data_IF_160762442613
#
_entry.id   IF_160762442613
#
_cell.length_a   1.000
_cell.length_b   1.000
_cell.length_c   1.000
_cell.angle_alpha   90.00
_cell.angle_beta   90.00
_cell.angle_gamma   90.00
#
_symmetry.space_group_name_H-M   'P 1'
#
loop_
_entity.id
_entity.type
_entity.pdbx_description
1 polymer ?
#
# COMPACT_ATOMS: atom_id res chain seq x y z
N UNK A 1 1.53 -25.37 9.77
CA UNK A 1 1.94 -23.98 9.56
C UNK A 1 1.61 -23.00 10.47
N UNK A 2 2.45 -22.16 10.76
CA UNK A 2 2.00 -21.01 11.74
C UNK A 2 1.13 -20.32 11.03
N UNK A 3 0.25 -19.37 11.90
CA UNK A 3 -0.81 -18.82 11.04
C UNK A 3 -1.28 -17.90 11.84
N UNK A 4 -1.20 -16.33 12.12
CA UNK A 4 -2.31 -15.37 12.49
C UNK A 4 -3.14 -15.09 11.56
N UNK A 5 -4.48 -15.94 12.15
CA UNK A 5 -6.47 -15.97 11.74
C UNK A 5 -6.79 -15.13 12.39
N UNK A 6 -7.52 -14.71 11.41
CA UNK A 6 -8.88 -13.78 11.92
C UNK A 6 -10.26 -14.19 11.42
N UNK A 7 -11.23 -14.15 12.60
CA UNK A 7 -12.33 -14.75 12.72
C UNK A 7 -12.94 -13.70 14.10
N UNK A 8 -13.45 -12.62 13.75
CA UNK A 8 -14.09 -11.52 14.43
C UNK A 8 -12.68 -11.31 15.56
N UNK A 9 -11.42 -11.63 15.05
CA UNK A 9 -10.77 -11.41 16.28
C UNK A 9 -8.76 -12.09 16.00
N UNK A 10 -8.24 -11.82 16.04
CA UNK A 10 -6.85 -12.45 15.93
C UNK A 10 -6.70 -13.23 16.87
N UNK A 11 -6.27 -14.26 16.82
CA UNK A 11 -5.22 -15.34 17.28
C UNK A 11 -4.23 -16.24 16.47
N UNK A 12 -3.92 -16.73 16.55
CA UNK A 12 -2.09 -17.70 16.60
C UNK A 12 -2.92 -18.86 16.11
N UNK A 13 -2.70 -19.92 15.18
CA UNK A 13 -3.23 -21.27 14.83
C UNK A 13 -2.14 -21.97 14.16
N UNK A 14 -1.35 -22.74 15.17
CA UNK A 14 -0.16 -23.55 15.61
C UNK A 14 -0.11 -24.92 14.37
N UNK A 15 -1.31 -24.99 13.47
CA UNK A 15 -1.61 -26.07 12.91
C UNK A 15 -2.66 -25.66 11.73
N UNK A 16 -2.29 -24.34 10.90
CA UNK A 16 -3.12 -24.37 9.92
C UNK A 16 -2.46 -24.90 8.95
N UNK A 17 -3.40 -25.38 7.82
CA UNK A 17 -2.91 -25.64 6.79
C UNK A 17 -2.30 -25.43 6.28
N UNK A 18 -1.16 -26.04 5.48
CA UNK A 18 0.11 -25.95 4.31
C UNK A 18 -0.82 -25.62 3.24
N UNK A 19 -0.52 -24.38 2.18
CA UNK A 19 -1.05 -24.25 1.18
C UNK A 19 -0.48 -25.21 0.14
N UNK A 20 -1.59 -26.04 -0.88
CA UNK A 20 -0.10 -26.38 -1.96
C UNK A 20 -0.71 -25.67 -3.15
N UNK A 21 0.49 -25.09 -3.98
CA UNK A 21 0.26 -24.61 -4.97
C UNK A 21 -0.50 -25.30 -6.69
N UNK A 22 -1.28 -24.87 -6.80
CA UNK A 22 -2.27 -24.88 -8.12
C UNK A 22 -1.33 -24.82 -9.41
N UNK A 23 -1.54 -25.19 -10.47
CA UNK A 23 -0.94 -24.84 -11.95
C UNK A 23 -1.32 -23.60 -12.45
N UNK A 24 0.44 -22.96 -12.46
CA UNK A 24 0.50 -21.77 -12.18
C UNK A 24 0.44 -20.56 -11.21
N UNK A 25 0.46 -21.80 -9.87
CA UNK A 25 1.42 -20.84 -8.35
C UNK A 25 2.61 -21.00 -7.93
N UNK A 26 3.37 -20.55 -7.40
CA UNK A 26 4.00 -20.81 -6.20
C UNK A 26 3.67 -21.16 -4.83
N UNK A 27 4.62 -21.98 -4.23
CA UNK A 27 4.58 -21.70 -2.53
C UNK A 27 5.84 -20.83 -2.06
N UNK A 28 5.36 -19.68 -1.29
CA UNK A 28 5.98 -19.08 -0.72
C UNK A 28 6.93 -19.22 0.75
N UNK A 29 7.58 -19.04 1.09
CA UNK A 29 7.91 -19.24 2.43
C UNK A 29 8.12 -17.94 2.72
N UNK A 30 7.12 -17.58 3.24
CA UNK A 30 7.01 -15.66 3.90
C UNK A 30 8.35 -15.77 5.26
N UNK A 31 9.51 -14.45 4.58
CA UNK A 31 10.37 -14.29 5.29
C UNK A 31 9.83 -12.76 6.43
N UNK A 32 9.30 -11.85 5.62
CA UNK A 32 9.28 -10.83 6.34
C UNK A 32 7.53 -10.54 5.85
N UNK A 33 6.81 -10.31 6.69
CA UNK A 33 5.77 -9.39 6.45
C UNK A 33 5.37 -8.10 7.06
N UNK A 34 4.46 -6.68 6.54
CA UNK A 34 4.46 -5.99 7.22
C UNK A 34 3.03 -5.65 7.35
N UNK A 35 2.40 -4.81 8.42
CA UNK A 35 1.31 -4.24 9.15
C UNK A 35 0.89 -3.40 8.20
N UNK A 36 -0.08 -3.35 7.23
CA UNK A 36 -1.05 -2.21 6.98
C UNK A 36 -1.98 -1.12 7.82
N UNK A 37 -2.50 -0.15 7.46
CA UNK A 37 -3.03 0.37 7.85
C UNK A 37 -4.71 -0.15 7.54
N UNK A 38 -4.28 -0.70 6.31
CA UNK A 38 -5.96 -1.60 5.92
C UNK A 38 -6.22 -3.17 6.49
N UNK A 39 -4.99 -3.42 7.34
CA UNK A 39 -5.36 -4.88 8.49
C UNK A 39 -5.83 -3.84 9.37
N UNK A 40 -5.14 -2.91 10.18
CA UNK A 40 -6.42 -2.49 11.24
C UNK A 40 -7.53 -2.12 11.29
N UNK A 41 -7.86 -1.47 9.69
CA UNK A 41 -9.20 -1.10 9.26
C UNK A 41 -10.46 -2.42 9.16
N UNK A 42 -9.78 -3.22 8.96
CA UNK A 42 -10.58 -5.22 8.63
C UNK A 42 -11.10 -5.22 10.33
N UNK A 43 -10.06 -5.18 11.37
CA UNK A 43 -10.35 -5.36 12.56
C UNK A 43 -11.48 -4.33 13.31
N UNK A 44 -11.43 -2.97 12.48
CA UNK A 44 -12.41 -2.06 13.05
C UNK A 44 -13.91 -2.50 11.81
N UNK A 45 -14.01 -3.22 11.36
CA UNK A 45 -15.24 -3.93 10.92
C UNK A 45 -15.70 -3.69 8.79
N UNK A 46 -13.87 -2.71 8.32
CA UNK A 46 -13.83 -2.30 7.17
C UNK A 46 -14.21 -3.53 6.50
N UNK A 47 -14.25 -4.91 6.31
CA UNK A 47 -14.64 -6.41 6.00
C UNK A 47 -15.18 -7.09 7.00
N UNK A 48 -16.65 -7.12 7.10
CA UNK A 48 -17.48 -7.46 8.61
C UNK A 48 -17.10 -9.09 8.07
N UNK A 49 -17.08 -9.33 6.54
CA UNK A 49 -17.49 -11.04 6.01
C UNK A 49 -16.35 -11.35 5.89
N UNK A 50 -14.95 -10.93 6.13
CA UNK A 50 -13.67 -11.60 6.05
C UNK A 50 -13.43 -12.31 6.79
N UNK A 51 -13.24 -13.70 6.79
CA UNK A 51 -12.44 -14.65 7.87
C UNK A 51 -11.18 -15.60 6.92
N UNK A 52 -9.73 -16.02 7.62
CA UNK A 52 -8.55 -15.90 6.91
C UNK A 52 -7.50 -15.50 7.53
N UNK A 53 -6.29 -16.00 6.72
CA UNK A 53 -4.80 -14.98 7.22
C UNK A 53 -4.85 -13.30 6.93
N UNK A 54 -4.69 -12.66 7.66
CA UNK A 54 -4.71 -11.27 6.85
C UNK A 54 -3.03 -11.06 6.58
N UNK A 55 -2.74 -9.97 6.03
CA UNK A 55 -1.31 -9.32 5.67
C UNK A 55 -1.48 -9.73 4.04
N UNK A 56 -0.79 -8.14 3.41
CA UNK A 56 -0.53 -8.14 1.79
C UNK A 56 0.75 -7.22 1.51
N UNK A 57 1.52 -6.76 2.49
CA UNK A 57 2.70 -6.95 1.87
C UNK A 57 3.43 -7.71 2.50
N UNK A 58 4.88 -8.26 1.59
CA UNK A 58 5.27 -9.51 2.31
C UNK A 58 6.77 -9.17 1.21
N UNK A 59 7.99 -10.14 2.04
CA UNK A 59 8.98 -10.91 1.26
C UNK A 59 8.77 -12.08 1.21
N UNK A 60 9.09 -13.09 0.38
CA UNK A 60 9.53 -14.38 0.60
C UNK A 60 10.72 -15.28 0.22
N UNK A 61 10.92 -16.34 -0.47
CA UNK A 61 11.38 -17.20 -0.65
C UNK A 61 10.59 -18.46 -1.49
N UNK A 62 10.81 -18.21 -3.03
CA UNK A 62 9.98 -19.53 -3.83
C UNK A 62 10.67 -20.91 -2.94
N UNK A 63 9.48 -21.89 -2.94
CA UNK A 63 10.15 -23.19 -2.31
C UNK A 63 9.66 -24.06 -3.10
N UNK A 64 8.52 -23.80 -3.76
CA UNK A 64 8.00 -25.15 -4.64
C UNK A 64 7.17 -23.75 -5.86
N UNK A 65 7.33 -24.40 -7.12
CA UNK A 65 6.95 -24.01 -8.10
C UNK A 65 6.72 -24.69 -9.46
N UNK A 66 5.93 -24.65 -10.66
CA UNK A 66 6.06 -25.26 -11.68
C UNK A 66 6.56 -24.70 -12.69
N UNK A 67 7.38 -23.49 -12.33
CA UNK A 67 8.14 -22.58 -13.46
C UNK A 67 9.71 -22.57 -12.36
N UNK A 68 10.12 -23.56 -13.00
CA UNK A 68 11.82 -23.22 -12.55
C UNK A 68 12.66 -22.31 -11.69
N UNK A 69 12.56 -21.33 -12.78
CA UNK A 69 13.38 -20.24 -13.02
C UNK A 69 12.52 -18.99 -11.47
N UNK A 70 11.52 -19.50 -10.79
CA UNK A 70 11.60 -18.87 -9.53
C UNK A 70 11.65 -19.59 -8.31
N UNK A 71 12.03 -20.70 -8.45
CA UNK A 71 12.70 -21.77 -7.36
C UNK A 71 13.93 -21.05 -6.62
N UNK A 72 13.67 -21.02 -5.54
CA UNK A 72 15.13 -20.35 -4.39
C UNK A 72 14.88 -18.67 -4.75
N UNK A 73 14.27 -18.04 -5.57
CA UNK A 73 13.94 -16.71 -5.81
C UNK A 73 13.68 -16.02 -4.49
N UNK A 74 13.88 -15.28 -3.96
CA UNK A 74 13.25 -13.62 -3.07
C UNK A 74 12.52 -13.36 -3.72
N UNK A 75 10.88 -13.25 -3.32
CA UNK A 75 10.03 -12.62 -4.01
C UNK A 75 9.47 -11.78 -3.16
N UNK A 76 8.33 -10.40 -4.01
CA UNK A 76 7.30 -9.48 -3.69
C UNK A 76 6.22 -10.24 -4.87
N UNK A 77 4.95 -9.67 -4.08
CA UNK A 77 3.84 -10.12 -5.05
C UNK A 77 2.89 -8.83 -4.82
N UNK A 78 2.36 -8.44 -5.99
CA UNK A 78 0.97 -7.96 -6.65
C UNK A 78 -0.11 -8.61 -5.40
N UNK A 79 -1.17 -7.85 -4.88
CA UNK A 79 -2.21 -8.30 -3.77
C UNK A 79 -3.50 -8.55 -4.94
N UNK A 80 -3.94 -8.39 -5.79
CA UNK A 80 -4.99 -8.63 -6.79
C UNK A 80 -4.99 -9.84 -7.56
N UNK A 81 -5.05 -10.87 -7.34
CA UNK A 81 -5.34 -12.27 -8.45
C UNK A 81 -6.51 -12.03 -9.03
N UNK A 82 -6.21 -11.93 -10.41
CA UNK A 82 -7.39 -11.36 -11.45
C UNK A 82 -7.88 -12.94 -12.08
N UNK A 83 -8.73 -12.96 -12.33
CA UNK A 83 -9.95 -14.25 -13.12
C UNK A 83 -8.96 -14.31 -14.63
N UNK A 84 -8.53 -13.23 -15.17
CA UNK A 84 -8.25 -13.28 -16.85
C UNK A 84 -8.77 -13.31 -17.48
N UNK A 85 -10.35 -13.39 -17.57
CA UNK A 85 -10.94 -13.44 -18.75
C UNK A 85 -12.25 -12.69 -18.92
N UNK A 86 -12.54 -11.64 -17.51
CA UNK A 86 -13.21 -10.48 -17.82
C UNK A 86 -12.97 -9.49 -18.76
N UNK A 87 -13.92 -8.39 -18.87
CA UNK A 87 -13.78 -7.10 -19.40
C UNK A 87 -12.19 -6.26 -19.00
N UNK A 88 -12.28 -6.25 -17.73
CA UNK A 88 -11.08 -5.57 -17.43
C UNK A 88 -9.76 -6.47 -17.66
N UNK A 89 -9.46 -7.51 -17.17
CA UNK A 89 -8.43 -8.36 -17.55
C UNK A 89 -8.14 -8.29 -19.04
N UNK A 90 -9.06 -8.77 -20.07
CA UNK A 90 -9.06 -8.33 -21.53
C UNK A 90 -8.67 -6.99 -21.72
N UNK A 91 -8.66 -5.85 -21.24
CA UNK A 91 -8.30 -4.55 -21.20
C UNK A 91 -7.42 -4.14 -20.42
N UNK A 92 -6.39 -5.49 -20.28
CA UNK A 92 -5.56 -4.62 -19.66
C UNK A 92 -5.72 -4.25 -18.27
N UNK A 93 -6.36 -4.39 -17.45
CA UNK A 93 -7.01 -3.58 -16.30
C UNK A 93 -7.20 -4.91 -15.22
N UNK A 94 -6.61 -5.69 -14.89
CA UNK A 94 -6.77 -6.96 -14.10
C UNK A 94 -6.93 -6.02 -12.65
N UNK A 95 -6.29 -5.12 -11.85
CA UNK A 95 -6.76 -4.83 -10.44
C UNK A 95 -7.97 -4.38 -10.39
N UNK A 96 -8.90 -4.38 -11.73
CA UNK A 96 -10.18 -3.82 -11.22
C UNK A 96 -10.95 -5.04 -11.80
N UNK A 97 -10.52 -6.40 -12.03
CA UNK A 97 -11.31 -8.11 -12.20
C UNK A 97 -12.74 -8.01 -11.64
N UNK A 98 -13.59 -8.15 -12.04
CA UNK A 98 -14.85 -8.24 -11.48
C UNK A 98 -14.92 -9.65 -10.36
N UNK A 99 -13.97 -10.55 -10.65
CA UNK A 99 -13.73 -11.94 -9.88
C UNK A 99 -12.58 -11.37 -9.07
N UNK A 100 -12.28 -10.57 -8.49
CA UNK A 100 -10.75 -10.15 -7.70
C UNK A 100 -10.84 -10.87 -6.71
N UNK A 101 -10.10 -11.94 -6.37
CA UNK A 101 -9.17 -12.24 -4.97
C UNK A 101 -8.61 -10.95 -4.49
N UNK A 102 -8.32 -10.58 -3.12
CA UNK A 102 -7.33 -9.69 -2.93
C UNK A 102 -6.48 -10.31 -1.20
N UNK A 103 -5.13 -10.61 -2.12
CA UNK A 103 -4.48 -11.20 -0.67
C UNK A 103 -4.35 -10.42 0.69
N UNK A 104 -5.15 -11.60 1.83
CA UNK A 104 -5.28 -11.12 3.41
C UNK A 104 -6.74 -9.83 3.16
N UNK A 105 -7.37 -9.53 2.01
CA UNK A 105 -8.47 -8.59 1.87
C UNK A 105 -9.59 -9.28 1.98
N UNK A 106 -9.91 -9.92 1.04
CA UNK A 106 -11.06 -10.65 0.31
C UNK A 106 -10.51 -11.54 -0.57
N UNK A 107 -11.17 -13.25 -0.11
CA UNK A 107 -11.45 -14.02 -0.84
C UNK A 107 -10.07 -15.04 -1.23
N UNK A 108 -8.62 -14.95 -0.31
CA UNK A 108 -7.68 -14.85 -0.16
C UNK A 108 -6.95 -14.83 0.71
N UNK A 109 -6.52 -15.77 1.70
CA UNK A 109 -5.68 -15.80 2.78
C UNK A 109 -4.16 -15.38 2.61
N UNK A 110 -4.30 -14.40 3.55
CA UNK A 110 -2.46 -13.61 3.64
C UNK A 110 -1.45 -14.07 3.90
N UNK A 111 -0.36 -12.75 4.22
CA UNK A 111 0.95 -13.47 4.42
C UNK A 111 1.22 -13.33 5.67
N UNK A 112 0.66 -13.07 7.20
CA UNK A 112 0.76 -13.62 8.13
C UNK A 112 0.56 -15.15 8.50
N UNK A 113 1.60 -15.72 7.72
CA UNK A 113 1.71 -17.13 8.07
C UNK A 113 3.31 -17.56 7.31
N UNK A 114 3.41 -18.51 7.79
CA UNK A 114 4.62 -19.14 7.41
C UNK A 114 4.83 -19.59 5.79
N UNK A 115 3.98 -19.66 5.13
CA UNK A 115 3.34 -20.12 3.62
C UNK A 115 2.08 -19.25 3.32
N UNK A 116 2.51 -18.81 2.19
CA UNK A 116 1.25 -18.68 1.11
C UNK A 116 1.76 -18.79 -0.07
N UNK A 117 0.44 -19.53 -1.10
CA UNK A 117 0.49 -19.98 -2.30
C UNK A 117 0.38 -18.69 -3.24
N UNK A 118 0.82 -18.23 -4.31
CA UNK A 118 0.67 -17.10 -5.11
C UNK A 118 0.86 -17.17 -6.80
N UNK A 119 -0.12 -16.58 -7.69
CA UNK A 119 0.21 -16.96 -8.80
C UNK A 119 1.46 -16.52 -9.31
N UNK A 120 2.62 -17.55 -10.56
CA UNK A 120 3.51 -17.11 -11.02
C UNK A 120 3.66 -15.42 -11.43
N UNK A 121 2.32 -15.35 -12.01
CA UNK A 121 2.08 -13.89 -13.05
C UNK A 121 2.13 -12.62 -11.94
N UNK A 122 1.84 -12.73 -10.60
CA UNK A 122 1.96 -11.63 -9.55
C UNK A 122 3.37 -11.48 -8.97
N UNK A 123 4.47 -12.14 -9.23
CA UNK A 123 5.83 -12.19 -8.65
C UNK A 123 6.27 -11.87 -9.34
N UNK A 124 6.93 -10.78 -8.32
CA UNK A 124 8.67 -10.35 -8.90
C UNK A 124 9.68 -10.47 -7.89
N UNK A 125 10.52 -10.79 -8.73
CA UNK A 125 12.13 -10.85 -8.15
C UNK A 125 12.60 -9.98 -7.42
N UNK A 126 13.10 -10.03 -6.15
CA UNK A 126 13.49 -9.06 -5.47
C UNK A 126 15.14 -8.92 -5.82
N UNK A 127 15.25 -8.24 -6.58
CA UNK A 127 17.13 -7.72 -6.84
C UNK A 127 17.88 -8.26 -5.46
N UNK A 128 19.29 -8.89 -5.27
CA UNK A 128 19.87 -8.68 -4.23
C UNK A 128 20.08 -7.97 -3.26
N UNK A 129 20.74 -6.74 -4.01
CA UNK A 129 21.24 -5.54 -3.58
C UNK A 129 20.15 -5.08 -2.50
N UNK A 130 18.86 -5.07 -2.27
CA UNK A 130 18.07 -4.64 -2.04
C UNK A 130 17.58 -6.05 -0.84
N UNK A 131 17.92 -5.27 0.80
CA UNK A 131 17.64 -5.92 1.32
C UNK A 131 16.21 -6.58 1.90
N UNK A 132 15.98 -7.38 2.47
CA UNK A 132 14.58 -8.26 3.04
C UNK A 132 13.67 -7.38 3.35
N UNK A 133 14.59 -6.74 4.75
CA UNK A 133 13.69 -5.47 4.94
C UNK A 133 13.04 -4.00 4.61
N UNK A 134 13.90 -3.72 3.41
CA UNK A 134 13.40 -2.45 2.69
C UNK A 134 12.67 -3.19 1.57
N UNK A 135 12.89 -4.82 1.16
CA UNK A 135 12.21 -4.86 -0.52
C UNK A 135 10.33 -5.45 0.28
N UNK A 136 10.00 -5.05 1.41
CA UNK A 136 8.75 -5.03 2.03
C UNK A 136 8.13 -4.07 1.86
N UNK A 137 8.87 -2.78 1.78
CA UNK A 137 7.83 -2.03 1.37
C UNK A 137 7.77 -1.48 -0.34
N UNK A 138 7.93 -2.60 -0.87
CA UNK A 138 7.94 -2.63 -2.54
C UNK A 138 6.04 -2.46 -2.65
N UNK A 139 5.49 -3.07 -1.93
CA UNK A 139 3.74 -3.40 -2.04
C UNK A 139 2.72 -1.59 -1.68
N UNK A 140 3.35 -1.03 -0.90
CA UNK A 140 3.22 0.10 -0.65
C UNK A 140 3.71 1.36 -1.51
N UNK A 141 5.05 1.77 -1.70
CA UNK A 141 5.74 2.48 -2.83
C UNK A 141 4.72 2.33 -4.11
N UNK A 142 4.85 0.77 -4.83
CA UNK A 142 3.89 0.95 -5.98
C UNK A 142 2.54 1.31 -5.89
N UNK A 143 1.38 1.34 -4.70
CA UNK A 143 0.36 2.33 -4.76
C UNK A 143 0.45 3.85 -4.56
N UNK A 144 2.20 4.11 -4.23
CA UNK A 144 2.18 5.76 -4.29
C UNK A 144 2.86 5.86 -5.50
N UNK A 145 3.92 5.02 -6.64
CA UNK A 145 3.69 5.37 -7.76
C UNK A 145 2.84 5.87 -8.88
N UNK A 146 1.49 5.29 -8.94
CA UNK A 146 0.54 4.82 -9.56
C UNK A 146 -0.52 6.00 -8.89
N UNK A 147 0.11 7.26 -8.64
CA UNK A 147 -0.06 8.51 -8.91
C UNK A 147 0.35 8.99 -10.13
N UNK A 148 1.59 9.01 -10.15
CA UNK A 148 2.70 9.63 -11.58
C UNK A 148 1.88 8.79 -12.98
N UNK A 149 1.27 7.78 -12.86
CA UNK A 149 0.57 6.98 -13.74
C UNK A 149 -0.66 7.76 -14.07
N UNK A 150 -1.28 8.26 -13.28
CA UNK A 150 -2.80 8.79 -13.28
C UNK A 150 -2.35 9.75 -13.77
N UNK A 151 -1.48 10.77 -13.04
CA UNK A 151 -1.33 12.07 -12.88
C UNK A 151 -0.43 12.89 -13.29
N UNK A 152 -0.24 13.56 -14.60
CA UNK A 152 1.06 14.40 -14.76
C UNK A 152 1.58 15.14 -14.03
N UNK A 153 2.40 15.09 -13.17
CA UNK A 153 3.12 16.41 -11.65
C UNK A 153 4.30 16.34 -12.55
N UNK A 154 4.21 17.89 -13.34
CA UNK A 154 5.78 18.44 -13.87
C UNK A 154 6.39 19.21 -12.61
N UNK A 155 7.70 19.41 -12.69
CA UNK A 155 8.61 20.16 -12.26
C UNK A 155 8.13 21.53 -11.65
N UNK A 156 6.91 22.55 -12.37
CA UNK A 156 6.28 23.40 -12.38
C UNK A 156 5.01 23.29 -11.37
N UNK A 157 4.34 22.43 -11.40
CA UNK A 157 3.28 21.73 -10.58
C UNK A 157 3.31 22.01 -8.76
N UNK A 158 2.61 22.71 -8.63
CA UNK A 158 2.10 22.95 -6.71
C UNK A 158 1.45 21.42 -5.92
N UNK A 159 2.23 21.15 -5.82
CA UNK A 159 1.00 20.03 -4.99
C UNK A 159 1.75 20.16 -3.64
N UNK A 160 -0.05 19.74 -2.94
CA UNK A 160 -0.18 19.07 -1.72
C UNK A 160 -0.42 17.91 -1.58
N UNK A 161 0.27 17.42 -0.37
CA UNK A 161 -0.13 15.93 0.36
C UNK A 161 -0.72 16.25 1.63
N UNK A 162 -1.58 15.85 2.10
CA UNK A 162 -3.05 16.10 3.22
C UNK A 162 -2.35 14.56 4.28
N UNK A 163 -1.92 14.85 5.34
CA UNK A 163 -1.97 13.65 5.65
C UNK A 163 0.04 13.46 6.20
N UNK A 164 0.50 13.12 7.32
CA UNK A 164 1.78 12.88 7.74
C UNK A 164 1.79 11.60 8.61
N UNK A 165 1.37 10.38 7.52
CA UNK A 165 1.53 9.01 7.57
C UNK A 165 2.63 8.37 6.75
N UNK A 166 2.98 6.56 7.12
CA UNK A 166 3.55 6.55 6.46
C UNK A 166 3.14 6.47 4.85
N UNK A 167 1.68 6.25 4.28
CA UNK A 167 1.72 6.72 2.63
C UNK A 167 1.88 7.85 2.76
N UNK A 168 1.73 9.34 3.07
CA UNK A 168 2.04 10.44 2.98
C UNK A 168 3.56 10.32 2.63
N UNK A 169 4.36 9.87 3.83
CA UNK A 169 6.23 9.90 3.66
C UNK A 169 6.40 9.42 2.06
N UNK A 170 5.51 8.21 1.90
CA UNK A 170 6.01 7.33 0.28
C UNK A 170 5.85 8.38 -0.67
N UNK A 171 4.66 8.81 -0.99
CA UNK A 171 3.62 9.63 -1.59
C UNK A 171 4.99 10.98 -1.97
N UNK A 172 5.49 11.83 -0.43
CA UNK A 172 6.18 12.36 -0.78
C UNK A 172 7.31 12.37 -1.33
N UNK A 173 7.97 11.35 -1.64
CA UNK A 173 9.22 10.77 -1.74
C UNK A 173 9.23 10.92 -3.29
N UNK A 174 7.74 9.81 -3.59
CA UNK A 174 7.65 9.75 -5.65
C UNK A 174 7.38 11.34 -5.77
N UNK A 175 6.97 12.13 -5.35
CA UNK A 175 6.55 13.16 -5.94
C UNK A 175 7.62 13.91 -5.84
N UNK A 176 8.64 14.22 -4.87
CA UNK A 176 10.21 14.79 -4.58
C UNK A 176 10.86 14.45 -5.84
N UNK A 177 10.89 13.13 -6.32
CA UNK A 177 11.43 13.26 -7.43
C UNK A 177 11.05 13.78 -8.80
N UNK A 178 9.91 13.91 -8.92
CA UNK A 178 9.32 14.73 -10.20
C UNK A 178 10.11 16.27 -10.13
N UNK A 179 10.63 16.45 -8.66
CA UNK A 179 11.22 18.28 -8.74
C UNK A 179 9.71 19.37 -8.83
N UNK A 180 8.69 18.44 -8.35
CA UNK A 180 7.14 19.54 -8.57
C UNK A 180 7.95 20.92 -6.90
N UNK A 181 6.99 21.62 -6.75
CA UNK A 181 6.98 22.42 -5.54
C UNK A 181 5.71 21.70 -4.42
N UNK A 182 6.76 20.93 -3.40
CA UNK A 182 5.97 20.12 -2.80
C UNK A 182 5.28 20.29 -1.31
N UNK A 183 4.16 20.80 -0.53
CA UNK A 183 3.85 21.02 0.38
C UNK A 183 3.72 19.70 0.91
N UNK A 184 3.82 19.05 2.32
CA UNK A 184 3.19 17.98 3.36
C UNK A 184 2.11 18.86 4.37
N UNK A 185 1.52 18.76 4.28
CA UNK A 185 0.26 19.37 5.55
C UNK A 185 -0.18 18.03 6.15
N UNK A 186 0.08 18.78 7.45
CA UNK A 186 -0.15 17.13 9.01
C UNK A 186 -0.55 17.95 9.88
N UNK A 187 -1.03 16.96 10.36
CA UNK A 187 -1.15 17.45 12.14
C UNK A 187 -0.50 17.14 13.30
N UNK A 188 0.55 16.53 13.18
CA UNK A 188 1.62 16.46 14.12
C UNK A 188 3.07 17.05 13.48
N UNK A 189 3.39 17.99 14.16
CA UNK A 189 5.07 18.68 13.73
C UNK A 189 6.03 17.69 14.53
N UNK A 190 6.40 16.75 15.14
CA UNK A 190 6.86 15.82 15.47
C UNK A 190 7.33 15.01 13.76
N UNK A 191 5.83 14.53 13.50
CA UNK A 191 5.63 13.50 12.00
C UNK A 191 6.41 14.36 10.62
N UNK A 192 6.21 15.67 10.91
CA UNK A 192 6.43 16.71 9.62
C UNK A 192 8.29 16.91 9.32
N UNK A 193 8.52 16.93 10.71
CA UNK A 193 10.29 16.83 10.78
C UNK A 193 10.18 15.86 9.49
N UNK A 194 9.93 14.39 9.20
CA UNK A 194 10.47 13.75 8.70
C UNK A 194 9.97 14.00 6.92
N UNK A 195 9.72 14.78 6.55
CA UNK A 195 8.64 15.58 5.36
C UNK A 195 10.31 16.63 4.30
N UNK A 196 10.47 17.40 6.21
CA UNK A 196 11.44 18.63 5.73
C UNK A 196 12.36 18.36 4.53
N UNK A 197 13.09 17.43 4.62
CA UNK A 197 13.77 17.22 3.49
C UNK A 197 13.56 16.85 1.83
N UNK A 198 12.29 16.62 1.99
CA UNK A 198 11.49 16.07 0.46
C UNK A 198 10.68 17.58 0.06
N UNK A 199 10.76 18.78 0.85
CA UNK A 199 9.61 20.07 0.62
C UNK A 199 9.07 20.40 1.43
N UNK A 200 7.80 21.77 1.91
CA UNK A 200 7.86 22.28 2.83
C UNK A 200 6.83 21.40 3.62
N UNK A 201 7.11 21.81 4.52
CA UNK A 201 6.16 20.48 6.03
C UNK A 201 5.95 21.52 6.88
N UNK A 202 3.95 21.48 6.94
CA UNK A 202 3.53 22.34 7.50
C UNK A 202 2.09 22.19 8.02
N UNK A 203 1.80 22.62 9.08
CA UNK A 203 -0.25 22.22 9.32
C UNK A 203 -0.85 23.69 9.05
N UNK A 204 -0.27 24.10 8.65
CA UNK A 204 -1.44 25.58 7.82
C UNK A 204 -1.90 25.11 6.56
N UNK A 205 -3.07 25.38 6.20
CA UNK A 205 -4.16 25.56 5.18
C UNK A 205 -4.20 26.90 4.63
N UNK A 206 -3.00 27.78 4.52
CA UNK A 206 -3.77 29.09 3.78
C UNK A 206 -3.03 29.11 2.49
N UNK A 207 -2.59 28.21 1.43
CA UNK A 207 -2.08 27.97 0.27
C UNK A 207 -3.37 27.19 -0.51
N UNK A 208 -2.71 27.39 -1.81
CA UNK A 208 -3.77 26.67 -2.35
C UNK A 208 -3.15 26.04 -3.26
N UNK A 209 -3.63 24.97 -4.39
CA UNK A 209 -2.63 23.90 -4.93
C UNK A 209 -3.12 23.69 -5.82
N UNK A 210 -2.24 23.31 -7.42
CA UNK A 210 -3.05 22.47 -8.59
C UNK A 210 -3.27 21.06 -8.36
N UNK A 211 -2.50 20.33 -7.87
CA UNK A 211 -2.70 18.91 -7.60
C UNK A 211 -2.75 18.33 -5.63
N UNK A 212 -4.16 17.80 -5.13
CA UNK A 212 -3.76 17.90 -4.21
C UNK A 212 -3.77 16.15 -3.47
N UNK A 213 -3.08 15.29 -2.80
CA UNK A 213 -3.44 13.94 -2.71
C UNK A 213 -3.77 13.79 -0.97
N UNK A 214 -4.82 13.36 -1.10
CA UNK A 214 -5.30 12.65 0.27
C UNK A 214 -4.83 11.49 0.60
N UNK A 215 -3.95 11.32 2.07
CA UNK A 215 -3.30 10.15 2.42
C UNK A 215 -3.53 10.57 3.85
N UNK A 216 -4.80 10.84 4.56
CA UNK A 216 -5.19 11.24 5.72
C UNK A 216 -5.69 9.71 6.06
N UNK A 217 -6.62 8.98 5.89
CA UNK A 217 -7.17 7.48 5.73
C UNK A 217 -8.24 8.29 6.88
N UNK A 218 -9.13 9.31 6.32
CA UNK A 218 -9.90 10.02 7.35
C UNK A 218 -10.78 10.22 6.43
N UNK A 219 -12.55 10.44 6.73
CA UNK A 219 -12.97 11.50 5.99
C UNK A 219 -12.69 12.89 6.02
N UNK A 220 -12.68 13.79 6.58
CA UNK A 220 -11.73 14.72 6.71
C UNK A 220 -10.54 15.29 5.63
N UNK A 221 -10.03 14.46 4.81
CA UNK A 221 -8.76 14.52 3.97
C UNK A 221 -9.58 15.06 3.15
N UNK A 222 -10.81 14.53 2.35
CA UNK A 222 -11.29 15.07 1.33
C UNK A 222 -11.92 16.82 1.38
N UNK A 223 -12.38 16.97 2.53
CA UNK A 223 -12.96 17.68 2.52
C UNK A 223 -11.70 18.66 2.97
N UNK A 224 -10.87 18.86 3.92
CA UNK A 224 -9.36 19.47 3.41
C UNK A 224 -8.69 19.81 2.05
N UNK A 225 -9.08 18.75 1.05
CA UNK A 225 -8.52 18.77 0.05
C UNK A 225 -9.46 20.05 -1.03
N UNK A 226 -10.69 19.90 -0.70
CA UNK A 226 -12.08 20.66 -1.44
C UNK A 226 -11.27 22.37 -0.80
N UNK A 227 -10.95 22.39 -0.04
CA UNK A 227 -10.58 24.14 0.78
C UNK A 227 -9.16 24.46 -0.29
N UNK A 228 -8.34 23.50 -0.39
CA UNK A 228 -6.83 24.01 -0.10
C UNK A 228 -6.76 23.68 -2.54
N UNK A 229 -7.77 23.13 -2.60
CA UNK A 229 -7.45 22.79 -4.57
C UNK A 229 -8.32 24.20 -5.25
N UNK A 230 -7.34 24.59 -6.32
CA UNK A 230 -7.43 25.05 -7.67
C UNK A 230 -8.46 25.02 -8.56
N UNK A 231 -9.28 26.25 -8.57
CA UNK A 231 -10.17 25.87 -10.11
C UNK A 231 -9.31 25.06 -10.79
N UNK A 232 -9.93 23.90 -11.78
CA UNK A 232 -9.82 22.97 -12.60
C UNK A 232 -7.85 22.24 -12.12
N UNK A 233 -8.20 22.11 -11.04
CA UNK A 233 -6.99 21.53 -9.83
C UNK A 233 -7.42 19.90 -9.63
N UNK A 234 -7.19 18.60 -9.51
CA UNK A 234 -6.99 17.18 -9.53
C UNK A 234 -7.04 17.06 -7.91
N UNK A 235 -8.01 16.22 -7.41
CA UNK A 235 -7.93 15.82 -6.37
C UNK A 235 -7.53 14.06 -6.02
N UNK A 236 -6.63 13.49 -5.61
CA UNK A 236 -5.86 12.37 -5.90
C UNK A 236 -6.82 11.81 -4.18
N UNK A 237 -7.31 10.98 -4.32
CA UNK A 237 -8.20 10.39 -3.49
C UNK A 237 -7.07 8.64 -3.19
N UNK A 238 -6.42 8.90 -1.94
CA UNK A 238 -5.45 7.34 -1.69
C UNK A 238 -6.32 6.74 -0.36
N UNK A 239 -6.86 8.13 0.29
CA UNK A 239 -7.44 7.04 2.03
C UNK A 239 -8.81 6.51 1.48
N UNK A 240 -9.25 5.26 2.26
CA UNK A 240 -9.99 4.02 2.44
C UNK A 240 -10.13 4.50 3.89
N UNK A 241 -11.82 4.98 3.85
CA UNK A 241 -12.09 4.79 5.66
C UNK A 241 -13.35 4.02 5.65
N UNK A 242 -13.98 3.65 6.41
CA UNK A 242 -15.25 3.31 6.94
C UNK A 242 -16.35 4.23 6.94
N UNK A 243 -17.46 4.44 6.69
CA UNK A 243 -18.41 5.12 6.82
C UNK A 243 -18.85 6.20 5.30
N UNK A 244 -19.82 7.00 5.35
CA UNK A 244 -19.93 8.16 4.22
C UNK A 244 -19.15 9.43 4.92
N UNK A 245 -18.94 10.42 3.48
CA UNK A 245 -18.60 11.92 4.07
C UNK A 245 -19.70 12.72 3.02
N UNK A 246 -20.22 13.52 3.43
CA UNK A 246 -21.01 15.05 2.76
C UNK A 246 -19.80 15.87 1.82
N UNK A 247 -20.23 16.46 0.70
CA UNK A 247 -18.99 17.27 0.06
C UNK A 247 -20.42 18.44 -1.07
N UNK A 248 -20.10 19.23 -0.97
CA UNK A 248 -20.35 20.63 -1.92
C UNK A 248 -19.67 20.35 -3.01
N UNK A 249 -20.98 19.22 -3.59
CA UNK A 249 -20.50 18.83 -4.92
C UNK A 249 -20.76 20.37 -6.19
N UNK A 250 -21.00 20.97 -5.73
CA UNK A 250 -22.04 22.34 -6.24
C UNK A 250 -20.75 23.29 -6.56
N UNK A 251 -19.62 22.96 -5.80
CA UNK A 251 -18.05 23.62 -5.81
C UNK A 251 -17.17 22.86 -6.44
N UNK A 252 -17.26 21.42 -6.70
CA UNK A 252 -16.41 20.99 -7.70
C UNK A 252 -16.81 21.22 -9.08
N UNK A 253 -18.65 21.76 -9.15
CA UNK A 253 -18.91 21.61 -10.59
C UNK A 253 -18.34 22.79 -11.08
N UNK A 254 -18.37 23.99 -10.23
CA UNK A 254 -18.39 25.53 -10.76
C UNK A 254 -17.04 25.97 -10.70
N UNK A 255 -15.60 25.01 -10.57
CA UNK A 255 -14.56 25.32 -9.97
C UNK A 255 -13.93 23.94 -10.84
N UNK A 256 -14.71 23.11 -11.57
CA UNK A 256 -13.89 22.71 -12.64
C UNK A 256 -13.13 20.97 -12.05
N UNK A 257 -13.04 21.09 -11.12
CA UNK A 257 -12.30 20.13 -10.37
C UNK A 257 -12.35 18.43 -10.22
N UNK A 258 -11.19 18.26 -10.92
CA UNK A 258 -11.32 16.50 -11.17
C UNK A 258 -10.79 16.02 -9.85
N UNK A 259 -11.97 14.98 -9.28
CA UNK A 259 -11.64 13.99 -8.36
C UNK A 259 -11.18 12.79 -8.83
N UNK A 260 -10.03 11.81 -8.44
CA UNK A 260 -9.35 10.56 -9.14
C UNK A 260 -9.55 9.67 -7.81
N UNK A 261 -10.07 8.63 -7.36
CA UNK A 261 -9.60 7.61 -6.57
C UNK A 261 -8.19 6.86 -7.68
N UNK A 262 -7.31 6.53 -6.25
CA UNK A 262 -5.89 6.51 -6.86
C UNK A 262 -5.78 4.45 -5.62
N UNK A 263 -4.98 3.59 -5.90
CA UNK A 263 -4.75 2.33 -5.35
C UNK A 263 -3.71 1.11 -6.08
N UNK A 264 -3.25 0.67 -5.65
CA UNK A 264 -2.21 -0.78 -5.89
C UNK A 264 -1.59 0.61 -7.08
N UNK A 265 -0.17 -0.57 -7.75
CA UNK A 265 0.75 0.03 -8.50
C UNK A 265 1.37 -0.77 -9.58
N UNK A 266 2.43 -0.23 -10.09
CA UNK A 266 3.88 -0.76 -11.17
C UNK A 266 4.40 -1.81 -9.77
N UNK A 267 4.92 -2.55 -9.48
CA UNK A 267 5.74 -3.09 -9.06
C UNK A 267 7.07 -3.32 -9.03
N UNK A 268 7.72 -3.25 -10.51
CA UNK A 268 8.71 -3.12 -11.52
C UNK A 268 9.45 -1.70 -11.17
N UNK A 269 8.76 -0.69 -11.07
CA UNK A 269 8.99 0.54 -11.35
C UNK A 269 9.75 1.09 -9.48
N UNK A 270 9.07 -0.01 -8.18
CA UNK A 270 9.19 0.52 -7.23
C UNK A 270 10.36 -0.18 -6.45
N UNK A 271 10.60 -1.63 -6.80
CA UNK A 271 11.45 -2.41 -6.90
C UNK A 271 13.06 -1.38 -7.58
N UNK A 272 12.72 -0.29 -8.92
CA UNK A 272 13.71 -0.24 -9.50
C UNK A 272 14.39 1.17 -8.68
N UNK A 273 13.35 1.81 -7.63
CA UNK A 273 13.62 2.81 -7.07
C UNK A 273 13.83 2.64 -5.83
N UNK A 274 13.99 1.29 -4.94
CA UNK A 274 14.66 0.54 -4.22
C UNK A 274 15.77 0.20 -4.30
N UNK A 275 15.96 0.09 -5.12
CA UNK A 275 17.71 -0.56 -5.94
C UNK A 275 18.23 0.00 -6.12
N UNK A 276 17.70 1.53 -6.45
CA UNK A 276 19.09 2.76 -7.04
C UNK A 276 18.85 3.61 -5.29
N UNK A 277 18.53 2.94 -4.88
CA UNK A 277 18.72 3.95 -3.34
C UNK A 277 18.01 5.66 -3.32
N UNK A 278 16.35 5.43 -4.21
CA UNK A 278 16.62 6.32 -4.23
C UNK A 278 15.02 6.96 -3.73
N UNK A 279 14.69 5.77 -2.89
CA UNK A 279 13.62 5.91 -1.65
C UNK A 279 14.47 5.17 -0.88
N UNK A 280 13.84 6.44 0.85
CA UNK A 280 14.89 5.88 1.70
C UNK A 280 13.15 5.64 2.70
N UNK A 281 13.42 4.98 3.96
CA UNK A 281 12.62 4.29 5.20
C UNK A 281 12.93 4.66 6.15
N UNK A 282 12.85 5.02 7.09
CA UNK A 282 13.07 4.27 8.49
C UNK A 282 12.69 2.61 8.77
N UNK A 283 13.47 2.31 10.04
CA UNK A 283 13.49 0.81 10.00
C UNK A 283 12.38 0.44 9.82
N UNK A 284 11.78 -0.58 9.81
CA UNK A 284 10.87 -1.93 10.23
C UNK A 284 11.19 -2.64 11.45
N UNK A 285 9.95 -1.98 12.82
CA UNK A 285 10.16 -2.70 13.83
C UNK A 285 9.61 -4.09 13.88
N UNK A 286 10.36 -5.32 14.04
CA UNK A 286 10.06 -6.33 13.71
C UNK A 286 10.00 -7.49 14.25
N UNK A 287 8.57 -8.30 14.81
CA UNK A 287 7.82 -9.46 15.94
C UNK A 287 7.81 -10.59 15.57
N UNK A 288 8.11 -11.34 16.31
CA UNK A 288 7.76 -12.75 16.29
C UNK A 288 6.15 -12.66 16.32
N UNK A 289 5.55 -13.89 15.37
CA UNK A 289 3.66 -13.81 14.96
C UNK A 289 3.35 -14.02 16.31
N UNK A 290 3.49 -14.79 17.54
CA UNK A 290 3.11 -14.59 18.48
C UNK A 290 2.80 -13.75 19.42
N UNK A 291 3.99 -12.62 19.15
CA UNK A 291 4.11 -11.05 19.86
C UNK A 291 2.96 -10.00 18.53
N UNK A 292 1.81 -10.18 17.80
CA UNK A 292 1.28 -9.86 17.04
C UNK A 292 0.38 -8.65 17.98
N UNK A 293 0.17 -8.90 19.47
CA UNK A 293 -0.39 -7.81 20.16
C UNK A 293 0.40 -6.54 20.34
N UNK A 294 1.34 -7.01 20.70
CA UNK A 294 2.65 -5.50 20.63
C UNK A 294 3.30 -5.13 19.32
N UNK A 295 3.33 -5.79 17.96
CA UNK A 295 3.32 -5.57 16.92
C UNK A 295 2.14 -4.42 16.44
N UNK A 296 0.85 -4.97 16.69
CA UNK A 296 -0.43 -4.30 16.28
C UNK A 296 -0.65 -3.02 16.99
N UNK A 297 0.06 -2.63 18.34
CA UNK A 297 -0.69 -1.51 19.03
C UNK A 297 1.53 -0.79 18.92
N UNK A 298 2.15 -0.78 18.34
CA UNK A 298 3.57 -0.89 18.62
C UNK A 298 3.02 1.12 17.38
N UNK A 299 3.71 2.40 17.42
CA UNK A 299 3.44 3.45 16.93
C UNK A 299 4.89 3.81 16.15
N UNK A 300 5.87 2.38 16.00
CA UNK A 300 6.97 2.41 15.39
C UNK A 300 6.47 3.37 13.82
N UNK A 301 7.40 3.83 12.84
CA UNK A 301 6.77 4.18 11.90
C UNK A 301 6.38 2.77 10.62
N UNK A 302 6.77 1.74 10.99
CA UNK A 302 6.32 0.39 10.38
C UNK A 302 6.71 -0.90 10.94
N UNK A 303 5.71 -1.50 11.02
CA UNK A 303 5.91 -2.86 11.73
C UNK A 303 5.53 -4.01 11.33
N UNK A 304 6.06 -5.28 11.22
CA UNK A 304 6.20 -6.36 10.69
C UNK A 304 6.37 -7.67 11.61
N UNK A 305 6.43 -9.00 10.83
CA UNK A 305 6.53 -10.18 11.26
C UNK A 305 7.99 -10.32 10.36
N UNK A 306 8.90 -11.31 11.24
CA UNK A 306 10.04 -11.87 11.00
C UNK A 306 9.30 -13.52 11.37
N UNK A 307 9.24 -14.02 9.90
CA UNK A 307 8.89 -16.11 10.18
C UNK A 307 9.95 -16.86 9.65
N UNK A 308 11.17 -16.33 9.83
CA UNK A 308 11.86 -17.39 9.35
C UNK A 308 12.96 -17.77 11.13
#
# INVERSE_FOLDING_TARGET
>A
MKALYYDNGLKIVEEYPKPSPKPGESLIKVLVSAICNTDKEILRGYRPNFKGILGHEFVGQVVESDNPSLIGKRVVSEINESCGHCLYCKTNRPTHCENRKVIGISGKDGCFAEYIAVKNEMLHIVPDEIPTEVAVYTEPLAASLEILDQVHIKPSSKVAIIGDGRLAYMIAQVVHLTGADLTVIGKHEEKLNLFKPLGKATTSLEETYEIVIDATGSPSGLLTAQKIIRKRGTIIVKSTYAGKIEVDMSDFVVNEVTIKGSRCGPFEPALKLLKLGLIKFPPIELYELKDYEKAFSSKAFKVGFKLY
#
